data_IF_987944186819
#
_entry.id   IF_987944186819
#
_cell.length_a   1.000
_cell.length_b   1.000
_cell.length_c   1.000
_cell.angle_alpha   90.00
_cell.angle_beta   90.00
_cell.angle_gamma   90.00
#
_symmetry.space_group_name_H-M   'P 1'
#
loop_
_entity.id
_entity.type
_entity.pdbx_description
1 polymer ?
#
# COMPACT_ATOMS: atom_id res chain seq x y z
N UNK A 1 13.39 53.54 -20.67
CA UNK A 1 13.22 53.55 -19.31
C UNK A 1 11.59 52.75 -18.41
N UNK A 2 11.49 51.84 -18.98
CA UNK A 2 10.39 51.31 -18.62
C UNK A 2 10.58 50.55 -17.02
N UNK A 3 10.20 51.35 -15.79
CA UNK A 3 10.21 50.73 -14.71
C UNK A 3 9.10 50.10 -14.23
N UNK A 4 9.18 48.23 -14.70
CA UNK A 4 8.10 47.65 -13.87
C UNK A 4 8.11 47.75 -12.68
N UNK A 5 6.73 48.18 -12.48
CA UNK A 5 6.09 48.42 -10.42
C UNK A 5 7.08 46.95 -10.16
N UNK A 6 7.50 47.43 -9.02
CA UNK A 6 7.65 45.33 -8.24
C UNK A 6 6.34 45.10 -7.80
N UNK A 7 6.07 43.78 -8.31
CA UNK A 7 4.84 42.48 -7.82
C UNK A 7 4.65 43.47 -6.12
N UNK A 8 3.34 43.44 -5.68
CA UNK A 8 3.09 43.85 -4.73
C UNK A 8 3.06 42.26 -3.75
N UNK A 9 3.89 42.54 -2.98
CA UNK A 9 4.28 40.98 -2.66
C UNK A 9 3.14 40.48 -1.94
N UNK A 10 1.94 41.12 -1.46
CA UNK A 10 0.80 40.71 -0.70
C UNK A 10 0.00 39.46 -1.96
N UNK A 11 -0.07 40.39 -2.95
CA UNK A 11 -0.78 40.07 -4.16
C UNK A 11 0.19 38.57 -4.96
N UNK A 12 1.22 38.69 -4.85
CA UNK A 12 1.38 37.20 -5.31
C UNK A 12 1.85 36.15 -4.05
N UNK A 13 1.89 36.47 -2.81
CA UNK A 13 1.15 35.54 -1.53
C UNK A 13 -0.07 34.85 -2.03
N UNK A 14 -1.26 35.63 -1.64
CA UNK A 14 -2.31 35.49 -2.15
C UNK A 14 -2.48 34.20 -3.30
N UNK A 15 -2.00 34.47 -4.64
CA UNK A 15 -2.05 33.61 -5.82
C UNK A 15 -1.44 32.62 -5.45
N UNK A 16 -0.57 32.65 -5.11
CA UNK A 16 0.65 31.49 -4.28
C UNK A 16 -0.57 30.02 -3.68
N UNK A 17 -1.24 30.76 -2.52
CA UNK A 17 -2.02 30.38 -1.51
C UNK A 17 -3.02 29.55 -2.78
N UNK A 18 -4.00 30.41 -3.22
CA UNK A 18 -4.99 30.11 -4.16
C UNK A 18 -4.23 29.06 -5.09
N UNK A 19 -3.16 29.08 -5.79
CA UNK A 19 -2.77 27.87 -6.84
C UNK A 19 -2.16 26.65 -6.15
N UNK A 20 -1.91 26.62 -4.37
CA UNK A 20 -1.52 25.53 -3.05
C UNK A 20 -2.53 25.13 -3.13
N UNK A 21 -3.86 25.55 -2.81
CA UNK A 21 -4.94 25.26 -2.54
C UNK A 21 -5.57 24.11 -3.71
N UNK A 22 -5.59 24.98 -4.79
CA UNK A 22 -6.00 24.38 -6.49
C UNK A 22 -5.18 22.89 -6.60
N UNK A 23 -4.19 22.71 -6.18
CA UNK A 23 -3.27 21.61 -6.97
C UNK A 23 -3.50 20.81 -5.72
N UNK A 24 -3.87 20.93 -4.12
CA UNK A 24 -4.00 19.77 -3.48
C UNK A 24 -5.39 19.34 -3.53
N UNK A 25 -6.29 20.28 -4.08
CA UNK A 25 -7.78 19.38 -4.59
C UNK A 25 -8.02 18.35 -5.73
N UNK A 26 -6.88 19.04 -6.78
CA UNK A 26 -6.78 18.54 -7.82
C UNK A 26 -5.61 17.06 -7.77
N UNK A 27 -4.83 16.83 -6.57
CA UNK A 27 -4.06 15.53 -5.99
C UNK A 27 -5.04 14.85 -4.99
N UNK A 28 -6.47 15.45 -4.53
CA UNK A 28 -7.08 14.22 -3.98
C UNK A 28 -7.81 13.64 -4.71
N UNK A 29 -8.46 14.63 -5.37
CA UNK A 29 -9.30 14.05 -6.78
C UNK A 29 -9.03 12.87 -7.32
N UNK A 30 -7.40 12.96 -7.70
CA UNK A 30 -6.79 12.22 -8.52
C UNK A 30 -6.49 10.97 -7.54
N UNK A 31 -6.28 10.80 -6.46
CA UNK A 31 -6.05 9.39 -5.70
C UNK A 31 -7.62 9.10 -5.44
N UNK A 32 -8.67 9.63 -4.81
CA UNK A 32 -9.54 9.71 -5.06
C UNK A 32 -10.33 8.45 -6.35
N UNK A 33 -9.97 8.97 -7.71
CA UNK A 33 -10.16 8.08 -9.00
C UNK A 33 -8.65 6.87 -8.75
N UNK A 34 -8.00 6.90 -8.61
CA UNK A 34 -7.18 5.80 -8.74
C UNK A 34 -7.39 4.75 -7.37
N UNK A 35 -7.79 4.89 -5.80
CA UNK A 35 -8.47 3.86 -4.95
C UNK A 35 -9.49 3.63 -5.79
N UNK A 36 -10.34 4.30 -6.49
CA UNK A 36 -11.98 3.80 -6.92
C UNK A 36 -11.34 2.90 -7.66
N UNK A 37 -10.73 2.99 -8.95
CA UNK A 37 -10.41 2.10 -9.94
C UNK A 37 -9.67 0.95 -9.04
N UNK A 38 -8.88 0.84 -8.53
CA UNK A 38 -8.54 -0.52 -7.65
C UNK A 38 -9.48 -0.79 -7.15
N UNK A 39 -10.36 -0.76 -6.04
CA UNK A 39 -11.36 -1.05 -5.50
C UNK A 39 -12.10 -1.52 -6.81
N UNK A 40 -13.06 -1.17 -7.66
CA UNK A 40 -13.74 -1.62 -8.66
C UNK A 40 -12.83 -3.18 -9.09
N UNK A 41 -11.19 -3.04 -9.26
CA UNK A 41 -11.11 -4.47 -9.66
C UNK A 41 -10.89 -5.37 -8.80
N UNK A 42 -10.34 -4.66 -7.86
CA UNK A 42 -10.05 -5.88 -6.38
C UNK A 42 -12.09 -6.91 -6.44
N UNK A 43 -12.85 -5.84 -6.30
CA UNK A 43 -14.44 -6.56 -6.53
C UNK A 43 -14.78 -7.17 -7.55
N UNK A 44 -14.16 -7.05 -8.99
CA UNK A 44 -14.41 -7.62 -9.79
C UNK A 44 -13.62 -8.97 -10.03
N UNK A 45 -12.41 -8.85 -9.68
CA UNK A 45 -11.00 -9.98 -9.30
C UNK A 45 -11.83 -11.08 -8.40
N UNK A 46 -12.24 -10.58 -7.66
CA UNK A 46 -12.89 -11.15 -6.16
C UNK A 46 -13.77 -11.62 -6.01
N UNK A 47 -14.76 -10.91 -7.09
CA UNK A 47 -15.91 -12.03 -7.48
C UNK A 47 -15.96 -12.95 -8.89
N UNK A 48 -14.74 -12.93 -9.19
CA UNK A 48 -14.78 -14.24 -10.34
C UNK A 48 -13.60 -15.71 -9.52
N UNK A 49 -14.07 -15.50 -8.21
CA UNK A 49 -13.32 -16.31 -7.53
C UNK A 49 -12.25 -17.67 -8.02
N UNK A 50 -11.82 -16.77 -9.05
CA UNK A 50 -10.69 -17.94 -9.80
C UNK A 50 -9.07 -17.34 -9.06
N UNK A 51 -8.50 -18.33 -8.60
CA UNK A 51 -7.19 -18.11 -8.02
C UNK A 51 -6.29 -17.68 -9.12
N UNK A 52 -6.48 -17.56 -9.81
CA UNK A 52 -4.96 -16.77 -10.89
C UNK A 52 -5.86 -15.26 -11.50
N UNK A 53 -7.33 -14.74 -11.08
CA UNK A 53 -7.18 -13.80 -10.49
C UNK A 53 -7.18 -12.75 -9.02
N UNK A 54 -6.31 -13.71 -8.41
CA UNK A 54 -5.76 -13.44 -7.12
C UNK A 54 -4.20 -12.87 -7.38
N UNK A 55 -3.91 -13.63 -8.38
CA UNK A 55 -2.54 -13.66 -9.03
C UNK A 55 -2.23 -12.27 -9.67
N UNK A 56 -2.99 -12.53 -10.93
CA UNK A 56 -3.12 -11.36 -11.44
C UNK A 56 -3.21 -9.99 -10.67
N UNK A 57 -4.20 -9.57 -9.70
CA UNK A 57 -4.51 -8.42 -8.94
C UNK A 57 -2.73 -8.53 -7.99
N UNK A 58 -2.26 -9.33 -7.63
CA UNK A 58 -1.54 -9.62 -6.59
C UNK A 58 0.24 -9.33 -7.49
N UNK A 59 0.02 -9.03 -8.40
CA UNK A 59 1.39 -8.74 -9.66
C UNK A 59 0.85 -7.42 -10.46
N UNK A 60 -0.24 -6.90 -10.12
CA UNK A 60 -1.01 -6.01 -11.16
C UNK A 60 -0.18 -4.32 -10.51
N UNK A 61 0.51 -3.67 -10.94
CA UNK A 61 1.32 -2.52 -10.65
C UNK A 61 0.52 -1.59 -10.21
N UNK A 62 -0.96 -1.84 -10.45
CA UNK A 62 -1.47 -0.41 -10.06
C UNK A 62 -1.87 -0.83 -8.68
N UNK A 63 -1.83 -1.91 -8.16
CA UNK A 63 -2.28 -2.71 -6.20
C UNK A 63 -0.59 -2.48 -5.65
N UNK A 64 0.30 -2.71 -6.68
CA UNK A 64 1.41 -3.18 -5.70
C UNK A 64 2.63 -2.04 -5.54
N UNK A 65 2.03 -0.93 -6.52
CA UNK A 65 3.27 0.07 -6.79
C UNK A 65 2.51 1.43 -6.54
N UNK A 66 1.29 1.78 -7.58
CA UNK A 66 0.46 2.88 -7.96
C UNK A 66 0.00 3.46 -6.24
N UNK A 67 -1.25 2.39 -5.67
CA UNK A 67 -1.84 2.54 -4.87
C UNK A 67 -1.46 2.84 -3.73
N UNK A 68 -0.22 1.97 -3.51
CA UNK A 68 0.43 2.26 -2.25
C UNK A 68 1.47 3.90 -2.08
N UNK A 69 1.46 4.27 -3.05
CA UNK A 69 2.62 5.24 -3.40
C UNK A 69 1.58 6.83 -3.09
N UNK A 70 0.19 5.98 -3.92
CA UNK A 70 -0.38 7.54 -3.74
C UNK A 70 -1.46 7.43 -1.84
N UNK A 71 -1.63 6.46 -1.53
CA UNK A 71 -1.64 6.31 -0.60
C UNK A 71 -0.53 7.28 0.98
N UNK A 72 0.43 6.77 0.67
CA UNK A 72 1.58 7.17 1.37
C UNK A 72 2.05 8.56 0.99
N UNK A 73 1.59 9.02 -0.02
CA UNK A 73 1.59 10.62 -0.69
C UNK A 73 0.64 11.77 -0.34
N UNK A 74 -0.48 10.94 0.04
CA UNK A 74 -1.74 11.32 0.31
C UNK A 74 -1.47 12.16 1.93
N UNK A 75 -0.56 12.13 2.83
CA UNK A 75 -0.45 12.13 4.34
C UNK A 75 -0.20 14.09 4.09
N UNK A 76 0.49 14.53 3.21
CA UNK A 76 1.07 15.81 3.33
C UNK A 76 -0.33 16.95 2.87
N UNK A 77 -1.26 15.83 2.34
CA UNK A 77 -2.47 16.65 2.20
C UNK A 77 -3.58 16.44 2.83
N UNK A 78 -3.95 15.23 4.14
CA UNK A 78 -4.75 14.87 4.88
C UNK A 78 -4.49 16.10 6.52
N UNK A 79 -2.99 17.04 5.94
CA UNK A 79 -2.62 17.36 7.30
C UNK A 79 -3.02 18.97 6.95
N UNK A 80 -3.16 19.10 5.83
CA UNK A 80 -3.49 20.92 5.33
C UNK A 80 -4.54 21.05 5.56
N UNK A 81 -5.73 20.39 6.20
CA UNK A 81 -6.92 21.28 7.07
C UNK A 81 -7.34 19.41 6.94
N UNK A 82 -8.66 20.09 8.21
CA UNK A 82 -9.32 18.77 8.41
C UNK A 82 -10.48 18.34 7.85
N UNK A 83 -11.26 18.92 6.56
CA UNK A 83 -11.85 18.06 5.53
C UNK A 83 -10.90 17.29 4.64
N UNK A 84 -9.68 17.64 3.93
CA UNK A 84 -8.64 16.79 3.57
C UNK A 84 -8.98 15.35 4.17
N UNK A 85 -8.40 15.72 5.43
CA UNK A 85 -7.90 14.52 6.47
C UNK A 85 -9.30 13.76 6.92
N UNK A 86 -10.49 13.95 6.61
CA UNK A 86 -11.68 12.85 6.70
C UNK A 86 -11.92 12.87 5.08
N UNK A 87 -11.43 12.98 4.36
CA UNK A 87 -11.83 12.62 2.78
C UNK A 87 -10.46 11.61 3.01
N UNK A 88 -9.52 11.66 3.02
CA UNK A 88 -8.53 10.75 3.30
C UNK A 88 -8.86 9.31 4.02
N UNK A 89 -9.56 9.37 4.88
CA UNK A 89 -9.82 8.63 5.85
C UNK A 89 -10.73 7.77 5.37
N UNK A 90 -11.71 8.79 4.85
CA UNK A 90 -13.24 7.67 3.57
C UNK A 90 -12.10 7.08 2.92
N UNK A 91 -11.19 7.57 1.85
CA UNK A 91 -10.84 6.36 0.54
C UNK A 91 -10.13 5.39 1.66
N UNK A 92 -9.50 5.56 2.84
CA UNK A 92 -9.03 4.55 3.37
C UNK A 92 -9.98 3.06 3.55
N UNK A 93 -10.56 3.47 4.79
CA UNK A 93 -12.10 3.06 4.95
C UNK A 93 -12.80 2.41 3.66
N UNK A 94 -13.09 2.98 2.24
CA UNK A 94 -13.81 2.41 1.42
C UNK A 94 -12.64 1.11 0.80
N UNK A 95 -11.37 1.23 1.04
CA UNK A 95 -10.46 0.50 -0.11
C UNK A 95 -10.55 -0.84 0.90
N UNK A 96 -9.93 -1.12 2.27
CA UNK A 96 -9.64 -1.41 3.18
C UNK A 96 -10.30 -3.37 3.45
N UNK A 97 -11.29 -2.92 3.59
CA UNK A 97 -12.82 -4.51 3.39
C UNK A 97 -12.05 -5.08 1.85
N UNK A 98 -11.67 -4.65 0.82
CA UNK A 98 -10.87 -5.36 0.06
C UNK A 98 -9.82 -5.78 -0.20
N UNK A 99 -8.89 -5.13 0.41
CA UNK A 99 -7.31 -5.35 0.72
C UNK A 99 -7.26 -6.50 1.59
N UNK A 100 -7.97 -6.37 2.85
CA UNK A 100 -8.25 -7.56 3.43
C UNK A 100 -8.85 -8.65 2.70
N UNK A 101 -9.79 -8.72 2.54
CA UNK A 101 -10.24 -9.70 1.64
C UNK A 101 -9.57 -10.41 0.35
N UNK A 102 -8.56 -10.01 -0.31
CA UNK A 102 -7.62 -10.24 -1.45
C UNK A 102 -6.40 -10.71 -0.96
N UNK A 103 -5.76 -10.42 0.93
CA UNK A 103 -4.84 -11.08 1.17
C UNK A 103 -5.33 -12.08 2.42
N UNK A 104 -6.19 -12.35 2.47
CA UNK A 104 -6.50 -13.55 3.10
C UNK A 104 -6.54 -14.67 2.26
N UNK A 105 -7.51 -14.30 0.99
CA UNK A 105 -7.67 -15.12 -0.02
C UNK A 105 -5.63 -15.73 -0.57
N UNK A 106 -4.79 -14.68 -0.91
CA UNK A 106 -3.67 -15.01 -1.12
C UNK A 106 -3.28 -16.01 0.10
N UNK A 107 -3.30 -15.71 1.44
CA UNK A 107 -2.30 -16.36 2.18
C UNK A 107 -3.12 -17.72 1.97
N UNK A 108 -4.64 -17.88 2.06
CA UNK A 108 -5.16 -19.48 1.92
C UNK A 108 -4.20 -19.96 0.59
N UNK A 109 -3.99 -19.57 -0.89
CA UNK A 109 -3.20 -19.89 -1.94
C UNK A 109 -2.11 -20.43 -1.73
N UNK A 110 -1.54 -19.56 -1.19
CA UNK A 110 0.30 -19.87 -0.22
C UNK A 110 0.54 -21.14 0.51
N UNK A 111 -0.83 -21.39 1.11
CA UNK A 111 -0.56 -22.54 2.21
C UNK A 111 -1.24 -23.49 1.48
N UNK A 112 -1.91 -23.53 1.12
CA UNK A 112 -2.70 -24.84 -0.45
C UNK A 112 -1.31 -25.33 -1.19
N UNK A 113 -0.80 -24.14 -1.08
CA UNK A 113 0.99 -24.87 -2.51
C UNK A 113 1.63 -25.34 -2.06
N UNK A 114 1.70 -26.18 -0.98
CA UNK A 114 2.63 -27.49 -0.21
C UNK A 114 2.30 -28.03 -0.20
N UNK A 115 2.75 -28.55 -1.64
CA UNK A 115 2.68 -29.81 -2.25
C UNK A 115 3.69 -31.05 -1.30
N UNK A 116 3.08 -32.10 -0.69
CA UNK A 116 4.17 -33.22 -0.49
C UNK A 116 5.09 -33.77 -1.89
N UNK A 117 5.93 -33.06 -2.20
CA UNK A 117 6.98 -33.25 -3.45
C UNK A 117 8.63 -32.67 -3.02
N UNK A 118 9.10 -34.00 -2.69
CA UNK A 118 10.50 -34.16 -2.93
C UNK A 118 11.06 -33.22 -4.07
N UNK A 119 12.59 -32.80 -3.63
CA UNK A 119 13.22 -32.46 -4.36
C UNK A 119 13.32 -31.42 -5.46
N UNK A 120 14.74 -30.50 -5.11
CA UNK A 120 15.28 -29.68 -6.30
C UNK A 120 14.45 -28.51 -6.60
N UNK A 121 14.48 -26.83 -5.92
CA UNK A 121 14.08 -25.47 -6.47
C UNK A 121 15.19 -25.03 -5.44
N UNK A 122 16.51 -24.37 -5.29
CA UNK A 122 17.04 -23.29 -4.72
C UNK A 122 16.21 -22.21 -4.42
N UNK A 123 15.62 -22.39 -3.97
CA UNK A 123 14.60 -21.25 -2.86
C UNK A 123 15.69 -20.59 -1.85
N UNK A 124 16.55 -19.89 -1.23
CA UNK A 124 17.35 -19.24 -0.33
C UNK A 124 16.18 -19.24 0.81
N UNK A 125 14.65 -19.51 0.84
CA UNK A 125 13.87 -19.11 2.01
C UNK A 125 13.30 -20.22 2.48
N UNK A 126 14.04 -21.28 2.68
CA UNK A 126 13.49 -22.40 3.55
C UNK A 126 13.29 -21.82 4.87
N UNK A 127 12.31 -21.84 5.22
CA UNK A 127 12.00 -21.81 6.97
C UNK A 127 12.42 -22.95 7.23
N UNK A 128 13.84 -23.73 7.94
CA UNK A 128 14.69 -24.29 8.41
C UNK A 128 13.67 -24.29 10.14
N UNK A 129 12.54 -24.69 10.87
CA UNK A 129 12.48 -24.84 12.17
C UNK A 129 13.24 -26.02 12.76
N UNK A 130 14.76 -25.46 13.51
CA UNK A 130 14.64 -26.49 14.90
C UNK A 130 14.16 -26.06 16.03
N UNK A 131 13.54 -27.31 16.78
CA UNK A 131 13.18 -27.49 18.11
C UNK A 131 14.48 -27.38 19.11
N UNK A 132 14.94 -26.85 19.87
CA UNK A 132 16.54 -26.93 20.84
C UNK A 132 16.08 -26.76 21.84
N UNK A 133 16.22 -28.32 22.77
CA UNK A 133 15.57 -27.98 24.24
C UNK A 133 16.97 -28.25 25.19
N UNK A 134 16.89 -27.21 26.16
CA UNK A 134 18.17 -27.02 26.89
C UNK A 134 18.21 -27.92 27.67
N UNK A 135 18.97 -28.47 28.42
CA UNK A 135 19.60 -29.83 29.17
C UNK A 135 19.32 -29.81 30.92
N UNK A 136 19.44 -28.07 30.95
CA UNK A 136 18.99 -27.74 32.43
C UNK A 136 18.16 -27.00 32.51
N UNK A 137 17.44 -26.34 33.40
CA UNK A 137 16.71 -24.99 33.66
C UNK A 137 17.25 -23.34 33.79
N UNK A 138 18.26 -23.24 33.91
CA UNK A 138 19.90 -22.69 33.91
C UNK A 138 20.62 -22.37 33.16
N UNK A 139 20.21 -22.90 32.09
CA UNK A 139 21.34 -23.20 31.24
C UNK A 139 21.19 -22.76 29.64
N UNK A 140 21.16 -21.79 28.87
CA UNK A 140 20.77 -21.34 27.93
C UNK A 140 21.55 -22.30 26.33
N UNK A 141 20.21 -22.92 25.36
CA UNK A 141 20.58 -24.17 24.32
C UNK A 141 21.51 -22.87 23.93
N UNK A 142 22.64 -23.36 23.21
CA UNK A 142 23.75 -23.39 22.14
C UNK A 142 23.63 -24.05 20.74
N UNK A 143 23.95 -22.83 19.88
CA UNK A 143 24.10 -23.19 18.48
C UNK A 143 25.48 -23.20 18.47
N UNK A 144 25.93 -24.25 17.43
CA UNK A 144 27.54 -23.44 16.72
C UNK A 144 27.38 -23.83 15.48
N UNK A 145 28.15 -23.32 14.59
CA UNK A 145 27.85 -23.63 12.83
C UNK A 145 29.62 -23.65 12.94
N UNK A 146 29.92 -24.64 12.55
CA UNK A 146 31.41 -25.10 12.40
C UNK A 146 31.80 -24.94 10.78
#
# INVERSE_FOLDING_TARGET
MYYSTPQDPESQRSTREIAEQQARKSALAMAGSIVRVATELMIMGLGVGDETAVEVLGSAPLLTMLLPLVLSHIGPVATSDPRSAVTVLGLIQEILPHVAALNNLSLVTQQTAVPEAMEDCHTTTSHHYAWMESDHPYRPASVANY
#
